data_IF_753358444430
#
_entry.id   IF_753358444430
#
_cell.length_a   1.000
_cell.length_b   1.000
_cell.length_c   1.000
_cell.angle_alpha   90.00
_cell.angle_beta   90.00
_cell.angle_gamma   90.00
#
_symmetry.space_group_name_H-M   'P 1'
#
loop_
_entity.id
_entity.type
_entity.pdbx_description
1 polymer ?
#
# COMPACT_ATOMS: atom_id res chain seq x y z
N UNK A 1 5.40 -7.22 -26.83
CA UNK A 1 6.04 -6.27 -25.90
C UNK A 1 7.47 -5.86 -26.37
N UNK A 2 6.94 -4.59 -26.04
CA UNK A 2 8.77 -4.01 -26.77
C UNK A 2 9.11 -3.00 -25.38
N UNK A 3 10.08 -2.53 -26.04
CA UNK A 3 10.78 -1.88 -24.80
C UNK A 3 10.41 -0.20 -24.31
N UNK A 4 9.43 -0.29 -25.06
CA UNK A 4 8.47 0.97 -24.87
C UNK A 4 7.50 0.48 -24.05
N UNK A 5 6.76 -0.92 -23.32
CA UNK A 5 6.11 -0.98 -22.83
C UNK A 5 7.00 -1.00 -21.45
N UNK A 6 7.76 -0.87 -21.17
CA UNK A 6 8.07 -1.11 -19.78
C UNK A 6 7.77 0.21 -19.42
N UNK A 7 7.42 0.01 -17.67
CA UNK A 7 6.71 1.33 -16.90
C UNK A 7 8.03 1.78 -16.20
N UNK A 8 8.77 2.74 -16.32
CA UNK A 8 9.35 3.69 -14.98
C UNK A 8 8.68 3.97 -14.23
N UNK A 9 9.08 3.51 -13.03
CA UNK A 9 8.23 4.67 -11.87
C UNK A 9 8.73 6.20 -12.06
N UNK A 10 9.89 6.22 -11.98
CA UNK A 10 10.13 7.96 -12.52
C UNK A 10 9.60 8.84 -13.08
N UNK A 11 9.18 8.48 -13.90
CA UNK A 11 9.01 9.47 -15.17
C UNK A 11 6.82 8.85 -15.53
N UNK A 12 6.17 8.09 -14.54
CA UNK A 12 4.90 7.43 -14.78
C UNK A 12 4.37 8.66 -14.32
N UNK A 13 3.55 9.16 -15.42
CA UNK A 13 2.28 10.49 -15.08
C UNK A 13 1.12 9.61 -14.47
N UNK A 14 0.96 8.57 -14.21
CA UNK A 14 -0.27 8.17 -13.35
C UNK A 14 -0.88 9.08 -12.59
N UNK A 15 -2.44 9.21 -12.69
CA UNK A 15 -3.25 9.93 -12.02
C UNK A 15 -3.05 9.83 -10.54
N UNK A 16 -3.34 10.22 -9.89
CA UNK A 16 -3.66 9.83 -8.31
C UNK A 16 -5.42 9.85 -8.01
N UNK A 17 -5.35 8.77 -7.34
CA UNK A 17 -6.70 8.18 -7.22
C UNK A 17 -6.57 9.09 -5.61
N UNK A 18 -7.67 9.39 -4.88
CA UNK A 18 -7.99 10.08 -3.85
C UNK A 18 -8.86 9.53 -2.76
N UNK A 19 -8.64 9.08 -1.58
CA UNK A 19 -9.58 8.07 -0.53
C UNK A 19 -9.42 8.36 0.81
N UNK A 20 -10.40 7.68 1.75
CA UNK A 20 -10.43 7.33 2.65
C UNK A 20 -10.43 6.43 3.02
N UNK A 21 -10.16 5.01 4.10
CA UNK A 21 -10.47 4.04 4.59
C UNK A 21 -12.15 4.26 5.10
N UNK A 22 -12.90 2.80 4.93
CA UNK A 22 -14.37 3.15 5.50
C UNK A 22 -14.61 4.03 7.15
N UNK A 23 -15.39 4.94 7.51
CA UNK A 23 -15.00 5.55 8.34
C UNK A 23 -15.19 4.56 9.73
N UNK A 24 -15.94 3.23 9.44
CA UNK A 24 -16.16 2.27 10.79
C UNK A 24 -14.62 1.74 10.93
N UNK A 25 -14.12 1.44 10.01
CA UNK A 25 -12.70 0.82 10.56
C UNK A 25 -11.52 1.81 11.15
N UNK A 26 -11.44 3.29 11.11
CA UNK A 26 -10.87 4.45 10.86
C UNK A 26 -10.76 4.48 13.21
N UNK A 27 -9.57 3.72 13.36
CA UNK A 27 -8.95 3.94 15.11
C UNK A 27 -8.70 5.48 15.35
N UNK A 28 -7.65 6.30 14.67
CA UNK A 28 -7.66 7.75 14.85
C UNK A 28 -7.43 7.99 13.95
N UNK A 29 -7.42 9.88 13.90
CA UNK A 29 -6.72 10.55 12.51
C UNK A 29 -7.87 10.42 11.63
N UNK A 30 -6.96 11.44 10.96
CA UNK A 30 -7.84 11.34 9.18
C UNK A 30 -6.35 10.99 7.84
N UNK A 31 -6.67 9.24 8.24
CA UNK A 31 -6.15 8.23 6.84
C UNK A 31 -6.24 9.37 5.58
N UNK A 32 -6.01 9.94 4.87
CA UNK A 32 -6.44 10.87 3.88
C UNK A 32 -5.48 9.71 2.61
N UNK A 33 -5.68 9.09 1.78
CA UNK A 33 -4.90 8.16 0.91
C UNK A 33 -5.14 8.38 -0.35
N UNK A 34 -3.64 8.37 -1.13
CA UNK A 34 -3.68 8.57 -2.51
C UNK A 34 -2.85 7.29 -2.95
N UNK A 35 -3.73 6.91 -4.37
CA UNK A 35 -3.12 5.64 -5.36
C UNK A 35 -2.61 6.55 -6.73
N UNK A 36 -1.41 6.06 -7.10
CA UNK A 36 -0.82 6.04 -8.49
C UNK A 36 -0.11 4.89 -8.82
N UNK A 37 -1.59 4.05 -9.14
CA UNK A 37 -1.54 3.21 -10.22
C UNK A 37 -0.56 2.97 -11.82
N UNK A 38 0.42 2.74 -11.50
CA UNK A 38 1.43 2.66 -12.81
C UNK A 38 1.12 1.76 -13.70
N UNK A 39 0.69 0.15 -13.46
CA UNK A 39 0.32 -0.50 -14.33
C UNK A 39 -0.51 -1.99 -13.42
N UNK A 40 -1.10 -2.28 -14.15
CA UNK A 40 -1.83 -3.22 -14.51
C UNK A 40 -2.06 -4.46 -15.32
N UNK A 41 -1.63 -5.77 -14.71
CA UNK A 41 -1.61 -6.63 -15.56
C UNK A 41 -2.69 -6.73 -16.72
N UNK A 42 -3.05 -7.53 -17.53
CA UNK A 42 -3.91 -7.95 -18.35
C UNK A 42 -4.98 -8.92 -17.56
N UNK A 43 -4.45 -9.59 -16.74
CA UNK A 43 -5.24 -10.57 -16.16
C UNK A 43 -5.95 -10.35 -14.72
N UNK A 44 -5.45 -8.71 -14.54
CA UNK A 44 -6.09 -8.14 -13.22
C UNK A 44 -5.62 -9.02 -12.33
N UNK A 45 -4.68 -9.49 -11.70
CA UNK A 45 -3.88 -10.35 -10.89
C UNK A 45 -3.04 -9.48 -10.44
N UNK A 46 -2.32 -8.93 -10.99
CA UNK A 46 -1.29 -8.11 -10.76
C UNK A 46 -0.93 -6.48 -10.58
N UNK A 47 -0.73 -6.03 -9.55
CA UNK A 47 -0.66 -4.38 -10.07
C UNK A 47 0.55 -3.77 -9.28
N UNK A 48 0.93 -2.60 -9.79
CA UNK A 48 2.25 -2.15 -8.90
C UNK A 48 2.05 -0.21 -8.94
N UNK A 49 2.48 0.47 -8.39
CA UNK A 49 2.35 1.52 -8.06
C UNK A 49 2.89 2.50 -6.72
N UNK A 50 2.44 3.85 -7.00
CA UNK A 50 3.13 4.32 -5.53
C UNK A 50 1.53 4.80 -4.75
N UNK A 51 1.26 4.65 -3.11
CA UNK A 51 0.44 4.78 -2.56
C UNK A 51 1.62 5.84 -1.60
N UNK A 52 0.35 7.02 -0.83
CA UNK A 52 0.49 8.08 0.16
C UNK A 52 -0.66 7.67 1.06
N UNK A 53 -0.27 8.14 2.36
CA UNK A 53 -1.29 8.57 3.24
C UNK A 53 -0.85 9.56 4.09
N UNK A 54 -1.59 10.28 4.35
CA UNK A 54 -1.94 11.35 5.75
C UNK A 54 -1.69 10.77 6.93
N UNK A 55 -1.18 11.26 7.95
CA UNK A 55 -1.35 10.62 9.80
C UNK A 55 -3.05 10.43 10.06
N UNK A 56 -3.04 9.17 10.88
CA UNK A 56 -3.58 8.60 10.77
C UNK A 56 -3.53 6.69 10.80
N UNK A 57 -4.40 6.29 11.55
CA UNK A 57 -4.91 4.81 12.33
C UNK A 57 -5.94 4.46 11.91
N UNK A 58 -6.11 3.26 10.78
CA UNK A 58 -7.52 2.18 10.55
C UNK A 58 -6.95 1.05 10.71
N UNK A 59 -7.71 -0.31 10.62
CA UNK A 59 -8.13 -1.11 10.65
C UNK A 59 -7.44 -1.83 9.03
N UNK A 60 -6.56 -2.74 8.80
CA UNK A 60 -6.60 -3.53 7.58
C UNK A 60 -6.58 -5.19 7.30
N UNK A 61 -7.14 -5.72 6.13
CA UNK A 61 -7.35 -7.04 5.92
C UNK A 61 -6.97 -7.46 4.64
N UNK A 62 -6.22 -8.24 4.62
CA UNK A 62 -5.25 -8.16 3.37
C UNK A 62 -5.87 -9.21 2.83
N UNK A 63 -6.50 -9.47 1.30
CA UNK A 63 -6.50 -10.56 0.59
C UNK A 63 -5.70 -11.05 -0.45
N UNK A 64 -4.75 -10.34 -0.82
CA UNK A 64 -3.76 -10.04 -1.91
C UNK A 64 -2.03 -10.26 -0.86
N UNK A 65 -1.40 -10.82 -1.89
CA UNK A 65 0.18 -10.10 -1.64
C UNK A 65 0.27 -8.86 -1.85
N UNK A 66 1.11 -8.18 -0.81
CA UNK A 66 1.68 -7.14 -1.13
C UNK A 66 3.10 -7.04 -0.58
N UNK A 67 3.92 -6.76 -2.00
CA UNK A 67 5.03 -6.31 -1.56
C UNK A 67 4.98 -4.74 -1.43
N UNK A 68 5.95 -3.97 -0.18
CA UNK A 68 5.93 -2.71 0.04
C UNK A 68 7.49 -2.21 -0.11
N UNK A 69 8.06 -1.16 -0.60
CA UNK A 69 9.23 -0.57 -0.01
C UNK A 69 8.80 1.32 0.13
N UNK A 70 8.96 1.32 1.50
CA UNK A 70 8.80 2.77 2.05
C UNK A 70 9.57 3.82 1.32
N UNK A 71 9.20 4.71 0.91
CA UNK A 71 10.11 6.05 0.13
C UNK A 71 10.65 7.28 0.93
N UNK A 72 9.27 7.43 2.13
CA UNK A 72 9.07 8.18 2.99
C UNK A 72 8.48 8.26 3.75
N UNK A 73 8.59 8.67 5.32
CA UNK A 73 7.84 8.75 6.15
C UNK A 73 7.89 7.68 7.15
N UNK A 74 7.04 7.72 8.50
CA UNK A 74 7.23 6.62 9.27
C UNK A 74 5.68 6.30 9.64
N UNK A 75 5.87 4.72 9.74
CA UNK A 75 4.35 4.27 10.29
C UNK A 75 4.69 2.87 10.98
N UNK A 76 3.77 2.39 11.57
CA UNK A 76 3.68 1.43 12.06
C UNK A 76 2.78 0.17 11.53
N UNK A 77 2.96 -0.76 11.43
CA UNK A 77 2.13 -2.03 11.26
C UNK A 77 1.98 -2.92 12.18
N UNK A 78 0.59 -3.08 12.58
CA UNK A 78 0.33 -3.89 14.04
C UNK A 78 -0.56 -5.10 13.43
N UNK A 79 -0.04 -6.67 14.41
CA UNK A 79 -1.10 -7.68 13.91
C UNK A 79 -1.97 -7.76 15.05
N UNK A 80 -2.74 -8.84 14.51
CA UNK A 80 -3.89 -8.83 15.23
C UNK A 80 -3.30 -9.91 16.82
N UNK A 81 -2.15 -10.35 16.82
CA UNK A 81 -1.38 -10.85 18.19
C UNK A 81 -1.34 -9.98 19.37
N UNK A 82 -1.15 -8.54 19.10
CA UNK A 82 -0.06 -7.06 20.10
C UNK A 82 1.28 -7.17 19.49
N UNK A 83 1.65 -7.57 18.44
CA UNK A 83 3.09 -7.52 17.96
C UNK A 83 2.62 -6.10 16.97
N UNK A 84 4.39 -5.32 16.82
CA UNK A 84 4.23 -4.44 15.89
C UNK A 84 5.49 -4.09 15.40
N UNK A 85 5.56 -3.20 13.99
CA UNK A 85 6.54 -3.48 13.24
C UNK A 85 6.66 -1.88 13.09
N UNK A 86 7.70 -1.00 13.17
CA UNK A 86 8.00 -0.07 13.02
C UNK A 86 8.60 -0.01 11.43
N UNK A 87 7.98 0.98 10.39
CA UNK A 87 8.60 1.17 9.00
C UNK A 87 8.76 2.73 9.01
N UNK A 88 10.00 2.93 8.20
CA UNK A 88 10.64 3.50 7.58
C UNK A 88 11.23 3.87 6.25
N UNK A 89 11.90 5.11 5.70
CA UNK A 89 12.35 5.04 4.34
C UNK A 89 13.44 3.92 4.06
N UNK A 90 13.47 3.51 2.97
CA UNK A 90 14.35 2.17 2.63
C UNK A 90 13.71 0.86 3.30
N UNK A 91 13.15 0.90 4.24
CA UNK A 91 12.13 -0.92 4.73
C UNK A 91 11.39 -1.24 3.35
N UNK A 92 12.02 -2.72 3.13
CA UNK A 92 11.65 -3.19 2.27
C UNK A 92 10.98 -4.88 2.78
N UNK A 93 9.40 -4.89 2.68
CA UNK A 93 9.30 -6.22 3.15
C UNK A 93 7.17 -6.75 1.95
N UNK A 94 7.29 -7.87 2.55
CA UNK A 94 5.90 -8.66 2.34
C UNK A 94 4.74 -8.66 2.99
N UNK A 95 3.82 -7.78 3.17
CA UNK A 95 2.70 -8.67 4.11
C UNK A 95 1.69 -9.77 2.74
N UNK A 96 1.60 -11.00 3.65
CA UNK A 96 1.24 -11.92 2.93
C UNK A 96 -0.29 -12.16 2.83
N UNK A 97 -0.96 -12.37 1.80
CA UNK A 97 -2.50 -12.56 2.00
C UNK A 97 -2.76 -13.82 3.26
N UNK A 98 -4.17 -12.79 3.80
CA UNK A 98 -4.27 -13.26 5.24
C UNK A 98 -4.09 -12.63 6.05
N UNK A 99 -3.05 -11.53 6.07
CA UNK A 99 -3.28 -10.51 7.50
C UNK A 99 -4.05 -9.65 7.59
N UNK A 100 -4.55 -9.64 9.05
CA UNK A 100 -4.96 -9.15 9.60
C UNK A 100 -4.35 -8.07 10.36
N UNK A 101 -4.78 -6.80 10.91
CA UNK A 101 -4.14 -5.93 11.96
C UNK A 101 -4.79 -4.47 11.54
N UNK A 102 -3.99 -3.38 11.66
CA UNK A 102 -4.06 -2.34 11.49
C UNK A 102 -3.06 -1.33 11.26
N UNK A 103 -3.04 -0.50 10.50
CA UNK A 103 -2.14 0.31 9.44
C UNK A 103 -1.86 1.67 10.82
N UNK A 104 -0.48 2.18 11.07
CA UNK A 104 -1.05 3.70 11.64
C UNK A 104 0.01 4.22 11.24
N UNK A 105 -0.35 5.58 10.55
CA UNK A 105 0.71 6.64 9.74
C UNK A 105 1.10 8.04 10.66
N UNK A 106 2.48 8.14 11.28
CA UNK A 106 2.75 9.08 12.13
C UNK A 106 3.15 10.31 11.56
N UNK A 107 4.11 9.79 10.48
CA UNK A 107 4.57 11.01 9.69
C UNK A 107 3.82 10.54 8.29
N UNK A 108 3.45 11.32 7.18
CA UNK A 108 3.17 11.44 5.49
C UNK A 108 3.87 10.64 5.17
N UNK A 109 3.50 9.36 5.00
CA UNK A 109 3.76 8.45 4.42
C UNK A 109 3.60 7.91 2.70
N UNK A 110 4.97 7.87 2.31
CA UNK A 110 4.81 7.31 0.78
C UNK A 110 5.54 5.81 0.36
N UNK A 111 5.21 4.97 -0.41
CA UNK A 111 5.56 3.57 -0.88
C UNK A 111 5.69 3.30 -2.20
N UNK A 112 6.36 2.50 -2.65
CA UNK A 112 5.75 1.65 -3.64
C UNK A 112 5.36 0.05 -3.44
N UNK A 113 3.59 0.00 -3.72
CA UNK A 113 3.53 -1.24 -4.05
C UNK A 113 3.74 -2.23 -5.16
N UNK A 114 3.66 -3.43 -4.64
CA UNK A 114 3.42 -4.33 -6.12
C UNK A 114 2.50 -5.49 -5.08
N UNK A 115 1.32 -5.05 -5.75
CA UNK A 115 0.04 -6.50 -5.58
C UNK A 115 0.05 -7.25 -6.19
N UNK A 116 0.30 -8.80 -6.00
CA UNK A 116 -0.50 -9.93 -6.35
C UNK A 116 -1.79 -10.58 -5.65
N UNK A 117 -2.71 -10.73 -6.36
CA UNK A 117 -3.91 -11.38 -6.14
C UNK A 117 -4.18 -12.18 -6.82
N UNK A 118 -4.62 -13.39 -6.24
CA UNK A 118 -5.24 -14.83 -7.38
C UNK A 118 -6.16 -14.81 -7.33
N UNK A 119 -6.73 -14.85 -8.91
CA UNK A 119 -8.19 -15.43 -8.85
C UNK A 119 -8.92 -16.09 -8.29
N UNK A 120 -10.07 -16.11 -7.42
CA UNK A 120 -10.81 -17.06 -7.09
C UNK A 120 -11.13 -17.99 -8.41
N UNK A 121 -10.93 -19.09 -8.01
CA UNK A 121 -10.58 -20.38 -8.89
C UNK A 121 -12.39 -20.88 -8.80
#
# INVERSE_FOLDING_TARGET
MSISSIIDFATATSEAEHYRPDPAKVLAGDPAQSVQNHYSSPCGQFSSGVWACEPGHWSISYSEHEYCEILEGESILHDSQGASRALKAGDRFVIPAGFVGSWEVLKPTRKVYVIFEQAGG
#
